data_IF_756233806993
#
_entry.id   IF_756233806993
#
_cell.length_a   1.000
_cell.length_b   1.000
_cell.length_c   1.000
_cell.angle_alpha   90.00
_cell.angle_beta   90.00
_cell.angle_gamma   90.00
#
_symmetry.space_group_name_H-M   'P 1'
#
loop_
_entity.id
_entity.type
_entity.pdbx_description
1 polymer ?
#
# COMPACT_ATOMS: atom_id res chain seq x y z
N UNK A 1 -2.16 4.57 -20.39
CA UNK A 1 -2.93 3.66 -19.97
C UNK A 1 -3.33 3.28 -18.46
N UNK A 2 -4.04 3.84 -17.44
CA UNK A 2 -3.72 3.81 -15.91
C UNK A 2 -5.09 2.91 -15.60
N UNK A 3 -4.09 2.32 -14.63
CA UNK A 3 -5.13 1.72 -13.90
C UNK A 3 -5.58 1.79 -12.53
N UNK A 4 -6.64 1.07 -11.61
CA UNK A 4 -6.70 1.98 -10.39
C UNK A 4 -7.39 0.76 -9.93
N UNK A 5 -7.28 0.17 -8.68
CA UNK A 5 -8.33 -0.39 -8.23
C UNK A 5 -8.56 -0.05 -6.74
N UNK A 6 -9.30 -0.49 -5.85
CA UNK A 6 -10.46 0.18 -4.52
C UNK A 6 -10.73 -0.82 -3.75
N UNK A 7 -10.29 -1.03 -2.72
CA UNK A 7 -10.73 -1.80 -1.15
C UNK A 7 -11.80 -0.94 -0.54
N UNK A 8 -13.10 -1.06 -0.34
CA UNK A 8 -13.34 -0.23 0.25
C UNK A 8 -14.33 -0.76 1.77
N UNK A 9 -14.55 -0.07 2.71
CA UNK A 9 -14.85 -0.54 4.25
C UNK A 9 -13.98 -2.14 4.89
N UNK A 10 -12.42 -1.47 4.91
CA UNK A 10 -11.34 -2.19 5.52
C UNK A 10 -11.64 -1.73 7.21
N UNK A 11 -11.29 -2.79 8.05
CA UNK A 11 -11.48 -3.32 9.51
C UNK A 11 -10.33 -2.52 9.79
N UNK A 12 -8.92 -1.90 9.43
CA UNK A 12 -8.21 -0.84 9.87
C UNK A 12 -8.45 0.50 9.39
N UNK A 13 -8.09 1.27 10.66
CA UNK A 13 -7.66 2.91 11.28
C UNK A 13 -7.35 3.93 10.02
N UNK A 14 -7.34 4.87 9.51
CA UNK A 14 -7.33 5.40 7.69
C UNK A 14 -5.37 5.51 8.32
N UNK A 15 -5.25 6.01 9.72
CA UNK A 15 -3.95 6.21 10.00
C UNK A 15 -2.93 4.86 9.77
N UNK A 16 -3.38 3.78 10.26
CA UNK A 16 -2.41 2.61 10.27
C UNK A 16 -2.39 2.72 9.09
N UNK A 17 -3.35 2.49 7.68
CA UNK A 17 -2.48 2.15 7.12
C UNK A 17 -2.47 3.20 5.96
N UNK A 18 -2.61 4.82 6.19
CA UNK A 18 -1.18 5.63 5.47
C UNK A 18 0.01 5.69 5.61
N UNK A 19 0.78 4.89 6.85
CA UNK A 19 2.34 4.59 7.52
C UNK A 19 2.49 3.50 6.03
N UNK A 20 1.84 2.78 5.73
CA UNK A 20 2.33 1.58 4.81
C UNK A 20 2.05 2.03 2.81
N UNK A 21 1.08 3.27 3.21
CA UNK A 21 1.39 3.61 1.79
C UNK A 21 1.68 4.35 1.32
N UNK A 22 2.26 5.19 2.43
CA UNK A 22 4.03 6.53 2.34
C UNK A 22 5.03 5.53 1.93
N UNK A 23 5.33 4.07 2.34
CA UNK A 23 6.22 3.56 1.78
C UNK A 23 6.88 3.19 0.46
N UNK A 24 5.34 2.69 -0.16
CA UNK A 24 5.02 2.57 -1.81
C UNK A 24 4.75 3.64 -2.51
N UNK A 25 4.00 4.72 -2.12
CA UNK A 25 3.80 5.72 -3.05
C UNK A 25 5.15 6.23 -3.83
N UNK A 26 4.73 6.37 -5.56
CA UNK A 26 5.65 6.70 -6.67
C UNK A 26 6.73 5.27 -6.75
N UNK A 27 6.99 4.38 -6.03
CA UNK A 27 7.94 2.94 -6.30
C UNK A 27 7.58 2.20 -7.32
N UNK A 28 8.38 1.75 -8.08
CA UNK A 28 8.07 0.90 -9.43
C UNK A 28 7.54 -0.45 -8.40
N UNK A 29 6.37 -1.18 -9.46
CA UNK A 29 5.56 -2.78 -8.56
C UNK A 29 6.37 -3.51 -8.36
N UNK A 30 7.50 -3.76 -9.17
CA UNK A 30 8.44 -4.89 -8.34
C UNK A 30 8.67 -4.51 -6.98
N UNK A 31 9.30 -3.31 -6.63
CA UNK A 31 10.18 -2.66 -5.34
C UNK A 31 8.89 -2.76 -3.89
N UNK A 32 7.46 -2.12 -4.63
CA UNK A 32 6.78 -1.74 -3.84
C UNK A 32 6.02 -3.23 -3.39
N UNK A 33 5.61 -4.22 -4.55
CA UNK A 33 5.58 -5.85 -3.64
C UNK A 33 6.81 -6.39 -3.04
N UNK A 34 8.27 -5.76 -2.98
CA UNK A 34 8.98 -6.44 -2.26
C UNK A 34 8.80 -5.62 -0.63
N UNK A 35 8.59 -4.51 -0.43
CA UNK A 35 8.18 -3.54 0.58
C UNK A 35 7.29 -3.96 1.71
N UNK A 36 5.97 -4.41 0.42
CA UNK A 36 4.32 -5.19 1.19
C UNK A 36 4.96 -6.47 1.90
N UNK A 37 5.67 -6.94 0.85
CA UNK A 37 6.06 -8.25 1.89
C UNK A 37 7.16 -8.86 2.70
N UNK A 38 7.58 -8.19 3.32
CA UNK A 38 8.70 -7.46 4.12
C UNK A 38 8.52 -6.72 5.33
N UNK A 39 7.45 -6.05 5.13
CA UNK A 39 6.60 -4.88 6.23
C UNK A 39 6.26 -5.76 7.04
N UNK A 40 6.03 -5.65 8.15
CA UNK A 40 5.85 -5.90 9.69
C UNK A 40 4.12 -5.35 10.41
N UNK A 41 3.04 -5.22 9.61
CA UNK A 41 2.23 -4.39 10.09
C UNK A 41 1.04 -4.64 9.99
#
# INVERSE_FOLDING_TARGET
MQARAMAKYIRVSPFKARQVVDLIRGKEVREARAILRYTNK
#
